data_IF_512383224321
#
_entry.id   IF_512383224321
#
_cell.length_a   1.000
_cell.length_b   1.000
_cell.length_c   1.000
_cell.angle_alpha   90.00
_cell.angle_beta   90.00
_cell.angle_gamma   90.00
#
_symmetry.space_group_name_H-M   'P 1'
#
loop_
_entity.id
_entity.type
_entity.pdbx_description
1 polymer ?
#
# COMPACT_ATOMS: atom_id res chain seq x y z
N UNK A 1 -2.36 -22.72 -3.12
CA UNK A 1 -3.74 -22.62 -2.39
C UNK A 1 -3.58 -21.35 -1.94
N UNK A 2 -4.99 -20.47 -2.02
CA UNK A 2 -4.96 -18.95 -1.52
C UNK A 2 -5.35 -19.16 -0.07
N UNK A 3 -4.81 -18.09 0.74
CA UNK A 3 -5.29 -18.26 1.87
C UNK A 3 -5.99 -16.41 2.03
N UNK A 4 -7.03 -16.21 2.16
CA UNK A 4 -7.99 -14.85 2.90
C UNK A 4 -7.93 -14.17 3.79
N UNK A 5 -7.55 -13.75 4.52
CA UNK A 5 -7.65 -12.94 6.08
C UNK A 5 -7.45 -11.54 6.46
N UNK A 6 -7.93 -11.07 7.10
CA UNK A 6 -7.65 -9.56 7.29
C UNK A 6 -6.72 -9.53 8.51
N UNK A 7 -6.28 -10.32 8.83
CA UNK A 7 -4.66 -10.08 9.79
C UNK A 7 -3.96 -11.29 9.17
N UNK A 8 -2.81 -10.52 9.38
CA UNK A 8 -1.45 -11.64 9.57
C UNK A 8 -1.17 -12.40 10.75
N UNK A 9 -0.66 -13.47 10.60
CA UNK A 9 -0.02 -14.19 11.68
C UNK A 9 1.16 -13.80 11.79
N UNK A 10 2.34 -13.72 12.82
CA UNK A 10 3.82 -13.29 13.10
C UNK A 10 4.50 -14.07 11.76
N UNK A 11 3.98 -15.14 11.74
CA UNK A 11 5.04 -16.24 10.63
C UNK A 11 4.60 -15.73 9.21
N UNK A 12 3.29 -15.61 8.36
CA UNK A 12 2.99 -14.77 7.83
C UNK A 12 3.05 -13.34 7.71
N UNK A 13 3.65 -12.74 8.38
CA UNK A 13 4.13 -11.28 8.28
C UNK A 13 5.49 -11.25 8.20
N UNK A 14 6.04 -12.69 8.70
CA UNK A 14 7.63 -12.13 8.27
C UNK A 14 7.90 -12.94 6.56
N UNK A 15 7.20 -13.84 6.62
CA UNK A 15 7.10 -14.70 5.08
C UNK A 15 7.01 -13.31 4.34
N UNK A 16 5.65 -12.65 4.23
CA UNK A 16 5.32 -11.20 3.36
C UNK A 16 6.61 -10.12 3.23
N UNK A 17 7.17 -10.09 4.63
CA UNK A 17 8.53 -8.81 4.71
C UNK A 17 9.90 -9.73 3.86
N UNK A 18 10.03 -11.07 3.59
CA UNK A 18 10.84 -11.69 2.93
C UNK A 18 10.51 -11.87 1.27
N UNK A 19 9.06 -12.41 0.87
CA UNK A 19 8.48 -12.03 -0.42
C UNK A 19 8.72 -10.23 -0.56
N UNK A 20 8.14 -9.45 -0.31
CA UNK A 20 8.48 -8.16 -0.34
C UNK A 20 9.72 -7.51 -1.12
N UNK A 21 11.10 -8.08 0.10
CA UNK A 21 12.02 -7.71 -0.26
C UNK A 21 12.75 -8.51 -1.29
N UNK A 22 12.63 -9.58 -1.66
CA UNK A 22 12.64 -10.50 -3.07
C UNK A 22 12.74 -9.84 -3.95
N UNK A 23 11.15 -9.12 -4.08
CA UNK A 23 10.72 -8.47 -4.97
C UNK A 23 11.41 -6.93 -5.34
N UNK A 24 11.44 -6.49 -3.77
CA UNK A 24 12.45 -4.80 -4.08
C UNK A 24 13.91 -5.16 -4.81
N UNK A 25 14.05 -6.25 -4.58
CA UNK A 25 15.53 -6.16 -4.96
C UNK A 25 15.99 -6.58 -6.32
N UNK A 26 15.02 -7.56 -6.49
CA UNK A 26 14.51 -7.60 -8.44
C UNK A 26 14.49 -6.92 -9.22
N UNK A 27 13.04 -5.95 -8.90
CA UNK A 27 12.69 -5.07 -9.30
C UNK A 27 13.14 -3.20 -9.03
N UNK A 28 14.06 -3.12 -8.45
CA UNK A 28 14.69 -2.01 -7.88
C UNK A 28 13.41 -1.47 -7.59
N UNK A 29 12.92 -1.52 -6.68
CA UNK A 29 11.68 -1.41 -6.28
C UNK A 29 11.82 -0.99 -4.79
N UNK A 30 11.17 0.45 -3.74
CA UNK A 30 11.38 0.50 -2.90
C UNK A 30 10.01 0.78 -1.92
N UNK A 31 8.80 1.03 -2.64
CA UNK A 31 7.58 0.99 -1.62
C UNK A 31 7.27 -0.35 -1.02
N UNK A 32 6.89 -0.17 0.39
CA UNK A 32 6.17 -1.78 0.87
C UNK A 32 4.57 -1.58 0.88
N UNK A 33 4.15 -2.27 0.92
CA UNK A 33 2.70 -2.22 1.08
C UNK A 33 1.83 -2.45 2.44
N UNK A 34 1.17 -2.11 2.41
CA UNK A 34 0.63 -1.78 4.29
C UNK A 34 0.35 -2.96 4.94
N UNK A 35 0.87 -3.64 5.64
CA UNK A 35 0.63 -4.68 6.03
C UNK A 35 -0.37 -4.70 7.47
N UNK A 36 -1.26 -3.92 7.43
CA UNK A 36 -2.37 -3.74 8.41
C UNK A 36 -3.39 -3.25 7.94
N UNK A 37 -4.50 -3.87 8.71
CA UNK A 37 -5.84 -3.84 8.15
C UNK A 37 -6.47 -2.74 9.45
N UNK A 38 -5.60 -1.67 9.96
CA UNK A 38 -5.83 -1.01 11.16
C UNK A 38 -6.75 0.25 11.12
N UNK A 39 -6.46 0.71 9.59
CA UNK A 39 -7.14 2.05 8.87
C UNK A 39 -8.15 1.89 7.77
N UNK A 40 -8.46 0.05 7.29
CA UNK A 40 -9.74 -0.44 6.81
C UNK A 40 -10.93 0.03 7.10
N UNK A 41 -12.12 0.30 6.35
CA UNK A 41 -13.36 1.00 6.77
C UNK A 41 -13.63 -0.12 7.46
N UNK A 42 -13.93 -0.80 7.08
CA UNK A 42 -13.92 -2.57 7.95
C UNK A 42 -13.02 -3.19 8.22
N UNK A 43 -12.93 -3.24 9.76
CA UNK A 43 -12.28 -4.58 10.02
C UNK A 43 -12.09 -5.67 10.10
N UNK A 44 -12.92 -6.01 9.73
CA UNK A 44 -13.49 -7.48 8.88
C UNK A 44 -13.17 -7.58 7.82
N UNK A 45 -13.05 -6.75 6.98
CA UNK A 45 -12.78 -7.18 5.64
C UNK A 45 -11.81 -8.01 5.18
N UNK A 46 -11.37 -8.57 4.56
CA UNK A 46 -10.30 -8.98 3.66
C UNK A 46 -9.14 -8.53 3.39
N UNK A 47 -7.79 -8.30 4.37
CA UNK A 47 -7.13 -7.46 3.76
C UNK A 47 -5.43 -7.86 3.09
N UNK A 48 -5.90 -9.04 2.65
CA UNK A 48 -4.36 -9.82 2.67
C UNK A 48 -5.03 -11.43 2.21
N UNK A 49 -4.67 -11.47 0.75
CA UNK A 49 -4.65 -12.99 -0.08
C UNK A 49 -3.49 -13.32 -0.24
N UNK A 50 -2.68 -14.58 -0.10
CA UNK A 50 -1.98 -14.72 0.38
C UNK A 50 -1.90 -16.19 -0.68
N UNK A 51 -0.69 -16.29 -1.89
CA UNK A 51 -0.42 -17.37 -2.39
C UNK A 51 0.50 -18.51 -1.63
N UNK A 52 -0.09 -19.58 -1.43
CA UNK A 52 1.01 -20.69 -0.82
C UNK A 52 1.01 -21.72 -2.00
N UNK A 53 2.52 -22.08 -2.41
CA UNK A 53 2.82 -23.62 -2.93
C UNK A 53 3.90 -24.22 -2.32
N UNK A 54 3.59 -25.31 -1.91
CA UNK A 54 4.60 -26.22 -1.24
C UNK A 54 5.19 -25.78 0.28
N UNK A 55 4.30 -25.03 0.85
CA UNK A 55 4.54 -24.46 2.22
C UNK A 55 5.09 -22.79 2.37
N UNK A 56 5.90 -22.59 0.85
CA UNK A 56 6.35 -21.22 0.58
C UNK A 56 5.64 -19.91 0.23
N UNK A 57 5.08 -18.51 0.99
CA UNK A 57 4.60 -17.59 0.45
C UNK A 57 5.14 -17.33 -1.46
N UNK A 58 4.34 -17.41 -2.30
CA UNK A 58 5.37 -17.08 -3.60
C UNK A 58 3.97 -15.82 -3.87
N UNK A 59 3.20 -15.34 -3.08
CA UNK A 59 2.42 -13.94 -3.78
C UNK A 59 1.24 -13.68 -2.79
N UNK A 60 1.49 -12.16 -2.82
CA UNK A 60 0.81 -11.22 -1.85
C UNK A 60 0.21 -10.87 -2.58
N UNK A 61 -1.17 -10.33 -2.42
CA UNK A 61 -2.01 -9.13 -2.17
C UNK A 61 -2.54 -8.45 -1.08
N UNK A 62 -2.43 -7.02 -0.84
CA UNK A 62 -2.66 -6.15 -0.20
C UNK A 62 -3.78 -5.12 -0.40
N UNK A 63 -4.67 -5.04 0.66
CA UNK A 63 -5.85 -4.28 0.41
C UNK A 63 -6.02 -2.98 1.40
N UNK A 64 -5.41 -1.77 0.76
CA UNK A 64 -5.57 -0.69 1.61
C UNK A 64 -7.19 0.10 1.62
N UNK A 65 -7.80 0.50 2.73
CA UNK A 65 -9.43 0.67 2.07
C UNK A 65 -9.68 1.65 2.98
N UNK A 66 -9.41 2.82 3.36
CA UNK A 66 -10.09 3.73 3.95
C UNK A 66 -11.08 4.68 4.10
N UNK A 67 -11.54 4.20 2.56
CA UNK A 67 -13.06 5.10 2.22
C UNK A 67 -13.36 3.79 1.18
N UNK A 68 -14.19 4.02 0.14
CA UNK A 68 -14.65 2.98 -0.79
C UNK A 68 -13.87 3.07 -2.13
N UNK A 69 -13.25 3.88 -1.99
CA UNK A 69 -11.46 3.88 -3.54
C UNK A 69 -10.71 2.78 -2.79
N UNK A 70 -10.26 2.06 -3.12
CA UNK A 70 -9.19 0.64 -2.49
C UNK A 70 -8.17 0.73 -3.19
N UNK A 71 -7.23 0.68 -3.03
CA UNK A 71 -6.04 0.70 -3.01
C UNK A 71 -5.20 -0.42 -2.74
N UNK A 72 -4.73 -1.49 -4.26
CA UNK A 72 -4.14 -3.00 -4.27
C UNK A 72 -2.79 -3.13 -4.63
N UNK A 73 -2.06 -3.38 -3.86
CA UNK A 73 -0.74 -3.74 -4.47
C UNK A 73 -0.60 -5.45 -4.27
N UNK A 74 0.06 -5.59 -5.67
CA UNK A 74 0.18 -7.67 -5.87
C UNK A 74 1.70 -7.68 -5.91
N UNK A 75 2.43 -8.51 -4.83
CA UNK A 75 3.70 -8.80 -5.65
C UNK A 75 3.41 -10.28 -5.82
N UNK A 76 4.50 -10.96 -6.78
CA UNK A 76 4.52 -12.28 -7.07
C UNK A 76 6.24 -12.32 -6.93
N UNK A 77 6.64 -13.52 -6.12
CA UNK A 77 8.10 -13.98 -6.61
C UNK A 77 8.52 -14.06 -7.93
N UNK A 78 9.89 -13.74 -7.53
CA UNK A 78 10.01 -12.95 -9.15
C UNK A 78 10.51 -14.30 -10.12
N UNK A 79 10.71 -15.79 -9.53
CA UNK A 79 11.01 -16.89 -10.21
C UNK A 79 9.85 -17.21 -10.42
N UNK A 80 8.55 -16.95 -10.14
CA UNK A 80 7.59 -17.70 -10.49
C UNK A 80 6.62 -16.72 -10.93
N UNK A 81 7.00 -15.74 -11.88
CA UNK A 81 5.84 -14.75 -12.49
C UNK A 81 5.56 -15.69 -13.81
N UNK A 82 4.23 -14.76 -14.25
CA UNK A 82 3.53 -15.38 -15.69
C UNK A 82 3.06 -16.95 -15.37
N UNK A 83 3.11 -17.53 -14.06
CA UNK A 83 2.18 -18.65 -13.90
C UNK A 83 0.72 -18.42 -13.57
N UNK A 84 0.30 -16.91 -13.45
CA UNK A 84 -1.18 -16.98 -13.21
C UNK A 84 -1.05 -16.96 -11.88
N UNK A 85 -0.18 -16.74 -10.66
CA UNK A 85 -0.75 -16.17 -9.64
C UNK A 85 -1.09 -14.60 -9.15
N UNK A 86 -0.69 -13.98 -9.78
CA UNK A 86 -1.12 -12.50 -9.26
C UNK A 86 -2.85 -12.79 -9.87
N UNK A 87 -3.24 -13.35 -11.02
CA UNK A 87 -4.79 -13.24 -11.63
C UNK A 87 -5.33 -13.59 -10.77
N UNK A 88 -4.87 -15.14 -9.99
CA UNK A 88 -5.78 -15.86 -9.20
C UNK A 88 -6.05 -15.09 -7.42
N UNK A 89 -4.98 -14.29 -6.75
CA UNK A 89 -5.20 -13.63 -6.02
C UNK A 89 -6.24 -13.06 -6.55
N UNK A 90 -6.00 -12.03 -7.37
CA UNK A 90 -7.07 -10.61 -7.45
C UNK A 90 -8.24 -11.16 -7.86
N UNK A 91 -8.89 -11.82 -8.67
CA UNK A 91 -10.12 -13.55 -8.76
C UNK A 91 -10.66 -13.04 -7.43
N UNK A 92 -9.33 -13.76 -6.44
CA UNK A 92 -10.23 -14.46 -5.03
C UNK A 92 -10.73 -13.00 -4.47
N UNK A 93 -9.91 -11.64 -4.74
CA UNK A 93 -9.72 -10.51 -4.46
C UNK A 93 -11.47 -9.70 -4.60
N UNK A 94 -11.83 -10.32 -6.17
CA UNK A 94 -13.16 -9.81 -6.64
C UNK A 94 -13.62 -10.45 -6.14
N UNK A 95 -14.06 -11.73 -5.73
CA UNK A 95 -15.27 -12.26 -5.08
C UNK A 95 -15.25 -12.28 -3.87
N UNK A 96 -14.15 -11.64 -2.88
CA UNK A 96 -14.47 -11.50 -1.22
C UNK A 96 -15.15 -10.13 -0.98
N UNK A 97 -14.43 -9.03 -1.97
CA UNK A 97 -15.16 -7.81 -2.39
C UNK A 97 -16.13 -7.27 -2.54
N UNK A 98 -16.98 -8.04 -3.26
CA UNK A 98 -18.11 -8.11 -4.20
C UNK A 98 -19.39 -8.09 -3.20
N UNK A 99 -19.19 -8.13 -1.62
CA UNK A 99 -20.13 -7.62 -0.48
C UNK A 99 -19.96 -6.45 0.05
N UNK A 100 -18.94 -5.52 -0.11
CA UNK A 100 -18.20 -4.23 0.04
C UNK A 100 -18.89 -3.62 -0.69
N UNK A 101 -18.95 -1.61 -0.15
CA UNK A 101 -19.31 -0.87 -1.33
C UNK A 101 -18.30 -0.08 -1.50
N UNK A 102 -17.31 -1.11 -2.54
CA UNK A 102 -16.12 -0.82 -3.68
C UNK A 102 -16.61 0.06 -4.57
N UNK A 103 -16.21 1.39 -4.55
CA UNK A 103 -16.20 2.29 -5.86
C UNK A 103 -15.48 2.00 -7.39
N UNK A 104 -14.11 1.73 -6.50
CA UNK A 104 -12.97 2.15 -7.26
C UNK A 104 -11.68 1.06 -6.74
N UNK A 105 -10.46 0.72 -7.99
CA UNK A 105 -9.60 -0.17 -7.40
C UNK A 105 -8.50 0.56 -7.80
N UNK A 106 -7.50 1.06 -7.14
CA UNK A 106 -6.07 1.45 -7.41
C UNK A 106 -4.90 0.44 -7.18
N UNK A 107 -4.21 0.16 -8.81
CA UNK A 107 -3.22 -0.59 -8.42
C UNK A 107 -1.92 0.09 -8.09
N UNK A 108 -1.20 0.04 -6.93
CA UNK A 108 -0.09 1.03 -6.19
C UNK A 108 1.39 0.14 -7.33
N UNK A 109 1.88 0.62 -7.72
CA UNK A 109 3.43 0.31 -8.08
C UNK A 109 4.28 1.38 -8.43
N UNK A 110 5.70 1.21 -9.14
CA UNK A 110 6.49 2.37 -9.20
C UNK A 110 6.86 2.38 -10.81
N UNK A 111 6.89 3.84 -10.81
CA UNK A 111 7.92 4.04 -12.31
C UNK A 111 9.03 2.81 -12.53
N UNK A 112 9.64 2.91 -11.53
CA UNK A 112 10.68 1.93 -12.14
C UNK A 112 10.20 0.52 -13.04
N UNK A 113 9.02 0.10 -12.28
CA UNK A 113 8.56 -0.96 -12.57
C UNK A 113 7.51 -1.38 -13.68
N UNK A 114 6.82 -0.27 -13.97
CA UNK A 114 5.93 -0.06 -15.23
C UNK A 114 6.91 0.03 -16.20
N UNK A 115 8.52 0.98 -16.18
CA UNK A 115 9.14 1.28 -16.79
C UNK A 115 9.58 0.20 -17.92
N UNK A 116 9.73 -1.03 -16.82
CA UNK A 116 10.36 -2.09 -17.13
C UNK A 116 9.17 -3.21 -17.94
N UNK A 117 7.70 -3.22 -17.79
CA UNK A 117 6.64 -3.30 -17.98
C UNK A 117 6.44 -3.11 -18.68
N UNK A 118 5.74 -2.39 -19.88
CA UNK A 118 5.10 -1.09 -20.56
C UNK A 118 3.74 -1.82 -20.78
N UNK A 119 3.51 -3.29 -20.71
CA UNK A 119 2.40 -3.66 -21.44
C UNK A 119 1.50 -4.07 -20.38
N UNK A 120 1.83 -3.93 -18.89
CA UNK A 120 1.24 -4.36 -17.99
C UNK A 120 0.17 -3.48 -17.88
N UNK A 121 -0.11 -2.44 -18.03
CA UNK A 121 -1.76 -1.45 -18.09
C UNK A 121 -2.36 -2.33 -18.60
N UNK A 122 -2.13 -2.28 -20.17
CA UNK A 122 -3.25 -3.02 -21.24
C UNK A 122 -3.21 -4.33 -20.95
N UNK A 123 -2.35 -4.92 -20.29
CA UNK A 123 -2.08 -6.82 -20.30
C UNK A 123 -3.37 -6.50 -18.94
N UNK A 124 -3.47 -6.09 -17.99
CA UNK A 124 -4.49 -5.92 -17.04
C UNK A 124 -5.81 -5.00 -17.50
N UNK A 125 -5.83 -4.38 -18.36
CA UNK A 125 -7.33 -3.59 -18.89
C UNK A 125 -7.72 -2.32 -17.96
N UNK A 126 -6.24 -1.82 -17.27
CA UNK A 126 -6.44 -0.50 -16.03
C UNK A 126 -5.60 0.76 -17.14
N UNK A 127 -6.01 2.24 -16.91
CA UNK A 127 -5.70 2.95 -17.19
C UNK A 127 -4.52 3.63 -15.97
N UNK A 128 -3.37 4.10 -16.88
CA UNK A 128 -2.59 4.56 -15.74
C UNK A 128 -3.09 6.15 -15.42
N UNK A 129 -2.78 6.38 -14.20
CA UNK A 129 -3.41 7.81 -13.64
C UNK A 129 -2.05 8.59 -13.82
N UNK A 130 -2.80 9.78 -13.83
CA UNK A 130 -1.85 11.24 -14.24
C UNK A 130 -0.95 11.13 -12.97
N UNK A 131 -1.78 11.59 -12.30
CA UNK A 131 -1.39 11.72 -10.46
C UNK A 131 -0.14 10.39 -10.04
N UNK A 132 0.88 11.00 -9.85
CA UNK A 132 2.27 10.30 -9.38
C UNK A 132 2.35 11.22 -7.91
N UNK A 133 2.52 10.11 -6.41
CA UNK A 133 3.58 10.34 -5.62
C UNK A 133 4.59 10.20 -5.55
N UNK A 134 5.76 11.52 -5.31
CA UNK A 134 6.96 11.27 -5.09
C UNK A 134 7.11 10.90 -3.90
N UNK A 135 7.82 9.86 -3.41
CA UNK A 135 8.57 9.22 -2.10
C UNK A 135 10.08 9.98 -1.99
N UNK A 136 10.25 10.61 -1.11
CA UNK A 136 11.09 11.07 -0.80
C UNK A 136 12.18 10.05 0.79
N UNK A 137 13.21 9.32 0.31
CA UNK A 137 13.93 8.40 1.43
C UNK A 137 15.02 9.37 1.98
N UNK A 138 15.19 9.08 3.32
CA UNK A 138 16.53 9.32 4.11
C UNK A 138 17.36 8.48 4.84
N UNK A 139 18.11 8.47 5.30
CA UNK A 139 19.36 7.93 5.96
C UNK A 139 18.42 8.37 6.96
N UNK A 140 18.97 7.39 8.47
CA UNK A 140 19.00 7.68 9.71
C UNK A 140 20.14 8.78 9.89
N UNK A 141 21.75 8.76 9.65
CA UNK A 141 22.10 10.23 9.98
C UNK A 141 21.67 11.40 9.98
N UNK A 142 22.55 11.65 11.53
CA UNK A 142 22.47 12.87 12.20
C UNK A 142 22.83 13.94 11.46
N UNK A 143 21.85 15.25 11.01
CA UNK A 143 22.32 16.49 10.09
C UNK A 143 22.25 17.66 11.40
N UNK A 144 22.56 18.46 10.99
CA UNK A 144 22.78 19.85 11.75
C UNK A 144 21.75 20.39 11.54
N UNK A 145 20.77 21.23 12.79
CA UNK A 145 19.46 21.97 12.53
C UNK A 145 19.88 23.31 12.44
N UNK A 146 19.91 24.15 11.67
CA UNK A 146 19.94 25.50 11.98
C UNK A 146 18.75 25.53 12.93
N UNK A 147 19.46 26.04 14.03
CA UNK A 147 18.67 26.51 15.21
C UNK A 147 17.67 27.88 14.75
N UNK A 148 16.48 27.15 14.69
CA UNK A 148 15.27 28.04 14.43
C UNK A 148 14.78 28.61 15.98
N UNK A 149 15.57 29.43 16.36
CA UNK A 149 15.02 30.03 17.42
C UNK A 149 13.76 30.81 17.51
N UNK A 150 12.63 30.68 16.72
CA UNK A 150 11.62 31.01 16.50
C UNK A 150 10.09 29.93 16.60
N UNK A 151 10.69 28.62 16.23
CA UNK A 151 9.59 27.53 16.36
C UNK A 151 10.09 26.86 17.91
N UNK A 152 9.30 26.52 18.34
CA UNK A 152 8.73 25.73 19.68
C UNK A 152 8.35 24.29 19.49
N UNK A 153 9.16 23.50 20.00
CA UNK A 153 8.13 21.66 19.87
C UNK A 153 7.98 21.42 20.90
N UNK A 154 6.94 21.66 21.10
CA UNK A 154 5.97 20.76 22.64
C UNK A 154 5.79 19.79 22.39
N UNK A 155 5.51 18.83 23.44
CA UNK A 155 4.59 17.66 23.46
C UNK A 155 3.04 17.53 23.51
N UNK A 156 2.37 16.67 22.13
CA UNK A 156 0.79 17.22 22.43
C UNK A 156 -0.02 16.89 23.75
N UNK A 157 -1.02 17.63 23.86
CA UNK A 157 -1.61 17.22 25.40
C UNK A 157 -2.75 17.67 24.70
N UNK A 158 -3.81 16.86 25.95
CA UNK A 158 -5.03 17.24 25.45
C UNK A 158 -5.76 18.77 25.19
N UNK A 159 -5.62 19.62 25.92
CA UNK A 159 -5.00 20.91 25.59
C UNK A 159 -5.36 21.44 23.68
N UNK A 160 -4.37 21.09 23.15
CA UNK A 160 -4.42 21.32 22.20
C UNK A 160 -5.06 20.56 21.07
N UNK A 161 -5.87 19.78 21.26
CA UNK A 161 -6.75 18.91 20.26
C UNK A 161 -7.63 20.03 19.17
N UNK A 162 -8.14 21.05 19.45
CA UNK A 162 -8.97 22.01 18.91
C UNK A 162 -8.31 22.71 18.24
N UNK A 163 -7.02 23.04 18.12
CA UNK A 163 -6.07 23.77 16.93
C UNK A 163 -5.35 22.66 16.20
N UNK A 164 -4.96 21.80 17.21
CA UNK A 164 -4.61 20.59 16.32
C UNK A 164 -5.65 20.29 14.66
N UNK A 165 -6.69 20.40 15.02
CA UNK A 165 -7.62 19.49 14.48
C UNK A 165 -8.28 21.24 13.71
N UNK A 166 -7.88 21.97 14.18
CA UNK A 166 -8.19 23.01 12.79
C UNK A 166 -7.09 23.73 12.25
N UNK A 167 -5.76 22.98 12.55
CA UNK A 167 -5.10 23.36 11.48
C UNK A 167 -4.68 22.02 10.50
N UNK A 168 -5.54 20.73 10.89
CA UNK A 168 -5.58 20.15 10.41
C UNK A 168 -6.47 20.11 9.35
N UNK A 169 -7.61 21.05 9.16
CA UNK A 169 -8.76 21.26 8.51
C UNK A 169 -8.22 22.24 7.37
N UNK A 170 -7.45 23.35 7.86
CA UNK A 170 -6.92 24.38 7.09
C UNK A 170 -6.40 23.93 5.94
N UNK A 171 -5.13 22.86 6.54
CA UNK A 171 -4.32 22.45 5.54
C UNK A 171 -4.81 21.68 4.54
N UNK A 172 -5.74 20.35 4.63
CA UNK A 172 -6.18 19.68 3.61
C UNK A 172 -7.80 20.20 3.10
N UNK A 173 -8.26 21.09 4.02
CA UNK A 173 -9.20 21.68 3.13
C UNK A 173 -9.11 22.57 1.83
N UNK A 174 -8.17 23.31 1.92
CA UNK A 174 -7.46 23.93 0.82
C UNK A 174 -7.39 23.47 -1.00
N UNK A 175 -6.93 22.10 -0.61
CA UNK A 175 -6.41 21.13 -1.46
C UNK A 175 -7.94 20.65 -2.66
N UNK A 176 -8.66 20.93 -2.61
CA UNK A 176 -10.29 20.53 -2.95
C UNK A 176 -10.65 21.83 -3.57
N UNK A 177 -9.80 23.45 -3.84
CA UNK A 177 -10.37 24.10 -4.66
C UNK A 177 -9.77 25.35 -5.91
N UNK A 178 -8.68 24.26 -6.05
CA UNK A 178 -8.11 25.18 -7.33
C UNK A 178 -8.28 24.31 -8.32
N UNK A 179 -9.38 24.89 -8.75
CA UNK A 179 -9.72 24.16 -10.26
C UNK A 179 -9.60 25.28 -11.26
#
# INVERSE_FOLDING_TARGET
MIRVTNQLTEQERKAAKALIASCQAYDQTFREPYLSNMLNFDPNMPAFFLYFQEGELLGLLTVYADDEDVEVSILVDPSHRREGIARAMYRSFEKEMASYPIRSVTFQTERVFLDRHPDLASHWGVVEDEETETWLGRDKTPYALDSRSDVKVLLAEPSYLDEIAQLQHQAFSDAGTAA
#
